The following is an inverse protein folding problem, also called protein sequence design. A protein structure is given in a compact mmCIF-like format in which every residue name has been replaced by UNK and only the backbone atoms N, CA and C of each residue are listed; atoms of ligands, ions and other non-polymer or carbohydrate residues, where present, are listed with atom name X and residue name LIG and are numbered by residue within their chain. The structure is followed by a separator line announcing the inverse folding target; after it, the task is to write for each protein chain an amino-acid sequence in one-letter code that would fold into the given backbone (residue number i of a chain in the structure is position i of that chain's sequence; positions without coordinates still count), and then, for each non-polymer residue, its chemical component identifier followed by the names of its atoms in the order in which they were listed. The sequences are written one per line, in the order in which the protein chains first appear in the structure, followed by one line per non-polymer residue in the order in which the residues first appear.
data_IF_888216135211
#
_entry.id   IF_888216135211
#
_cell.length_a   1.000
_cell.length_b   1.000
_cell.length_c   1.000
_cell.angle_alpha   90.00
_cell.angle_beta   90.00
_cell.angle_gamma   90.00
#
_symmetry.space_group_name_H-M   'P 1'
#
loop_
_entity.id
_entity.type
_entity.pdbx_description
1 polymer ?
#
# COMPACT_ATOMS: atom_id res chain seq x y z
N UNK A 1 7.07 -8.63 -11.64
CA UNK A 1 6.24 -7.31 -10.44
C UNK A 1 6.52 -8.14 -8.85
N UNK A 2 6.49 -9.28 -8.73
CA UNK A 2 6.14 -9.98 -7.04
C UNK A 2 7.63 -9.76 -6.53
N UNK A 3 8.69 -9.95 -7.53
CA UNK A 3 10.04 -9.94 -7.05
C UNK A 3 10.48 -8.20 -6.80
N UNK A 4 9.86 -6.93 -7.05
CA UNK A 4 9.97 -6.11 -6.22
C UNK A 4 8.91 -5.49 -4.98
N UNK A 5 8.07 -6.54 -5.30
CA UNK A 5 7.48 -6.20 -3.95
C UNK A 5 7.69 -7.07 -2.57
N UNK A 6 8.32 -8.24 -2.82
CA UNK A 6 9.21 -9.25 -2.32
C UNK A 6 10.57 -9.03 -1.83
N UNK A 7 11.41 -7.70 -2.32
CA UNK A 7 12.66 -7.46 -1.93
C UNK A 7 12.49 -6.10 -0.90
N UNK A 8 11.12 -5.24 -1.47
CA UNK A 8 10.82 -3.71 -1.16
C UNK A 8 10.47 -4.65 0.65
N UNK A 9 9.12 -5.48 0.53
CA UNK A 9 8.94 -6.25 1.94
C UNK A 9 10.12 -6.94 3.14
N UNK A 10 10.89 -7.18 2.31
CA UNK A 10 12.41 -7.77 3.33
C UNK A 10 13.36 -6.70 3.31
N UNK A 11 13.53 -5.60 2.91
CA UNK A 11 14.42 -4.82 2.88
C UNK A 11 13.95 -4.31 4.36
N UNK A 12 12.21 -4.17 4.57
CA UNK A 12 12.23 -2.91 5.74
C UNK A 12 12.23 -3.84 7.05
N UNK A 13 12.89 -5.08 7.12
CA UNK A 13 13.37 -5.23 8.43
C UNK A 13 14.74 -4.84 8.72
N UNK A 14 15.30 -4.58 7.70
CA UNK A 14 16.52 -3.98 7.96
C UNK A 14 17.28 -2.65 8.69
N UNK A 15 15.88 -2.11 8.91
CA UNK A 15 15.60 -1.21 9.54
C UNK A 15 15.49 -1.25 11.10
N UNK A 16 15.59 -2.56 11.21
CA UNK A 16 15.47 -2.81 12.92
C UNK A 16 16.39 -3.20 13.13
N UNK A 17 17.50 -2.64 13.42
CA UNK A 17 18.87 -2.95 13.94
C UNK A 17 19.09 -3.32 15.38
N UNK A 18 19.59 -3.87 16.06
CA UNK A 18 20.20 -4.58 17.14
C UNK A 18 20.71 -3.20 17.88
N UNK A 19 20.40 -2.99 19.04
CA UNK A 19 20.22 -1.81 19.91
C UNK A 19 22.13 -2.13 20.30
N UNK A 20 23.36 -1.12 19.83
CA UNK A 20 24.20 -0.91 19.32
C UNK A 20 25.25 -0.43 20.54
N UNK A 21 24.77 0.05 21.51
CA UNK A 21 25.10 0.64 23.16
C UNK A 21 24.06 0.60 24.09
N UNK A 22 24.19 -0.48 24.88
CA UNK A 22 23.65 -0.70 26.00
C UNK A 22 23.63 0.30 26.89
N UNK A 23 22.37 1.44 27.65
CA UNK A 23 22.00 1.65 27.89
C UNK A 23 22.15 1.31 29.43
N UNK A 24 21.63 2.22 31.05
CA UNK A 24 21.40 1.72 32.42
C UNK A 24 20.53 0.51 32.50
N UNK A 25 19.66 0.07 31.10
CA UNK A 25 18.49 -0.87 31.36
C UNK A 25 18.80 -2.08 30.65
N UNK A 26 20.25 -1.87 30.01
CA UNK A 26 20.94 -3.29 29.41
C UNK A 26 19.97 -3.43 28.33
N UNK A 27 20.14 -5.07 27.59
CA UNK A 27 19.51 -5.22 26.22
C UNK A 27 18.34 -5.25 26.49
N UNK A 28 17.29 -5.30 27.47
CA UNK A 28 15.85 -5.29 27.45
C UNK A 28 14.88 -3.86 27.29
N UNK A 29 15.86 -2.49 27.91
CA UNK A 29 15.48 -1.49 27.78
C UNK A 29 16.14 -1.02 25.98
N UNK A 30 16.75 -1.56 25.95
CA UNK A 30 17.01 -1.11 24.35
C UNK A 30 16.35 -1.89 22.96
N UNK A 31 15.59 -3.32 23.91
CA UNK A 31 14.49 -3.68 22.55
C UNK A 31 13.19 -3.10 23.15
N UNK A 32 13.09 -2.75 23.89
CA UNK A 32 11.59 -1.71 24.06
C UNK A 32 12.21 0.18 23.17
N UNK A 33 12.80 0.38 23.29
CA UNK A 33 13.10 1.66 23.11
C UNK A 33 13.26 1.33 20.97
N UNK A 34 13.19 0.09 20.44
CA UNK A 34 13.29 -0.18 19.45
C UNK A 34 11.25 -0.12 18.93
N UNK A 35 10.50 -0.20 19.72
CA UNK A 35 9.25 -0.36 19.65
C UNK A 35 8.23 0.32 18.57
N UNK A 36 8.64 1.73 18.38
CA UNK A 36 8.16 2.50 16.91
C UNK A 36 8.36 1.84 16.14
N UNK A 37 9.99 1.62 15.61
CA UNK A 37 10.31 1.24 14.42
C UNK A 37 9.99 -0.46 13.86
N UNK A 38 9.99 -1.20 15.26
CA UNK A 38 8.65 -2.55 14.99
C UNK A 38 7.53 -2.43 14.96
N UNK A 39 6.69 -1.48 15.50
CA UNK A 39 5.44 -1.51 14.96
C UNK A 39 4.90 -0.41 13.35
N UNK A 40 6.01 0.18 13.03
CA UNK A 40 6.46 0.65 11.83
C UNK A 40 6.48 -0.22 10.67
N UNK A 41 7.57 -1.34 10.82
CA UNK A 41 7.97 -2.54 10.21
C UNK A 41 6.67 -3.14 9.81
N UNK A 42 5.79 -3.70 11.11
CA UNK A 42 4.60 -4.06 10.49
C UNK A 42 3.73 -3.79 9.93
N UNK A 43 3.22 -2.73 10.19
CA UNK A 43 2.56 -1.46 9.54
C UNK A 43 2.51 -1.29 8.02
N UNK A 44 3.91 -1.25 7.89
CA UNK A 44 4.68 -1.22 6.41
C UNK A 44 4.65 -2.38 5.48
N UNK A 45 4.79 -3.49 6.37
CA UNK A 45 4.82 -4.60 5.73
C UNK A 45 3.25 -5.43 5.57
N UNK A 46 2.35 -4.77 6.35
CA UNK A 46 1.02 -4.89 5.97
C UNK A 46 0.09 -4.33 5.00
N UNK A 47 0.61 -2.92 4.45
CA UNK A 47 0.33 -2.20 3.57
C UNK A 47 0.87 -2.15 2.29
N UNK A 48 2.24 -3.12 2.04
CA UNK A 48 2.92 -3.68 1.20
C UNK A 48 2.22 -4.67 0.60
N UNK A 49 1.60 -5.57 1.74
CA UNK A 49 0.67 -6.95 1.27
C UNK A 49 0.06 -6.23 0.67
N UNK A 50 -0.79 -5.70 1.53
CA UNK A 50 -2.42 -5.15 0.45
C UNK A 50 -2.15 -4.40 -0.93
N UNK A 51 -1.29 -3.81 -0.65
CA UNK A 51 -0.72 -3.20 -2.35
C UNK A 51 -0.43 -4.44 -3.35
N UNK A 52 0.27 -5.68 -2.95
CA UNK A 52 0.65 -6.22 -3.92
C UNK A 52 -0.58 -7.18 -4.02
N UNK A 53 -1.47 -7.23 -3.38
CA UNK A 53 -2.67 -8.00 -2.80
C UNK A 53 -4.02 -7.69 -4.52
N UNK A 54 -3.81 -6.49 -4.26
CA UNK A 54 -4.94 -5.54 -5.28
C UNK A 54 -4.60 -5.64 -6.20
N UNK A 55 -2.89 -5.01 -6.63
CA UNK A 55 -2.17 -5.18 -7.88
C UNK A 55 -2.28 -6.39 -8.18
N UNK A 56 -1.93 -6.97 -7.61
CA UNK A 56 -2.27 -8.79 -9.03
C UNK A 56 -3.63 -9.41 -9.00
N UNK A 57 -4.92 -8.67 -8.22
CA UNK A 57 -6.14 -9.49 -8.69
C UNK A 57 -6.73 -8.22 -9.51
N UNK A 58 -6.01 -6.90 -9.76
CA UNK A 58 -6.52 -5.80 -10.89
C UNK A 58 -5.79 -6.45 -12.09
N UNK A 59 -4.25 -7.07 -12.06
CA UNK A 59 -3.78 -7.35 -13.08
C UNK A 59 -4.25 -9.08 -13.52
N UNK A 60 -5.07 -9.69 -12.45
CA UNK A 60 -5.48 -11.09 -13.07
C UNK A 60 -6.63 -10.53 -14.13
N UNK A 61 -7.24 -9.44 -14.59
CA UNK A 61 -7.81 -8.93 -15.65
C UNK A 61 -7.29 -8.64 -16.88
N UNK A 62 -6.45 -8.48 -16.99
CA UNK A 62 -5.58 -7.91 -17.94
C UNK A 62 -5.47 -9.23 -19.47
N UNK A 63 -5.57 -8.54 -20.55
CA UNK A 63 -5.38 -10.00 -21.56
C UNK A 63 -4.19 -9.79 -22.35
N UNK A 64 -4.00 -7.70 -22.29
CA UNK A 64 -3.22 -7.46 -23.34
C UNK A 64 -2.02 -6.08 -22.78
N UNK A 65 -0.98 -6.13 -23.25
CA UNK A 65 -0.42 -4.96 -22.33
C UNK A 65 0.56 -4.09 -23.67
N UNK A 66 -0.27 -2.71 -23.05
CA UNK A 66 0.71 -1.77 -24.68
C UNK A 66 1.71 -0.85 -23.34
N UNK A 67 2.32 -0.36 -24.44
CA UNK A 67 3.72 0.82 -23.82
C UNK A 67 3.06 1.44 -22.68
N UNK A 68 1.88 1.95 -22.57
CA UNK A 68 1.76 3.14 -21.31
C UNK A 68 1.47 2.73 -20.48
N UNK A 69 0.77 1.28 -20.34
CA UNK A 69 0.56 0.40 -19.59
C UNK A 69 1.66 -0.15 -18.89
N UNK A 70 2.79 -0.61 -19.46
CA UNK A 70 4.01 -0.87 -18.97
C UNK A 70 4.32 0.33 -18.24
N UNK A 71 4.64 1.21 -18.62
CA UNK A 71 5.11 2.67 -17.98
C UNK A 71 4.73 3.03 -16.84
N UNK A 72 3.29 2.83 -16.69
CA UNK A 72 2.28 3.28 -15.64
C UNK A 72 2.78 2.33 -14.56
N UNK A 73 2.95 1.00 -14.71
CA UNK A 73 3.02 -0.05 -13.58
C UNK A 73 4.73 0.06 -13.57
N UNK A 74 5.76 0.96 -14.21
CA UNK A 74 7.17 0.64 -13.76
C UNK A 74 7.34 2.27 -13.02
N UNK A 75 6.38 2.92 -12.96
CA UNK A 75 6.21 3.89 -11.85
C UNK A 75 5.59 3.53 -10.95
N UNK A 76 4.68 2.84 -10.97
CA UNK A 76 4.19 1.90 -9.55
C UNK A 76 5.17 1.49 -8.94
N UNK A 77 5.62 0.64 -9.45
CA UNK A 77 6.89 -0.24 -9.35
C UNK A 77 7.96 0.34 -8.40
N UNK A 78 8.34 1.55 -8.81
CA UNK A 78 9.16 2.75 -8.44
C UNK A 78 8.77 3.17 -6.70
N UNK A 79 7.87 3.29 -6.89
CA UNK A 79 6.73 3.94 -5.42
C UNK A 79 7.06 3.20 -4.81
N UNK A 80 6.40 1.45 -4.62
CA UNK A 80 6.53 0.38 -4.13
C UNK A 80 8.16 0.47 -3.71
N UNK A 81 9.13 0.91 -4.03
CA UNK A 81 10.59 0.78 -4.01
C UNK A 81 10.80 1.66 -2.73
N UNK A 82 10.14 2.97 -2.69
CA UNK A 82 10.45 4.15 -2.07
C UNK A 82 9.93 3.84 -0.55
N UNK A 83 8.66 3.02 -0.47
CA UNK A 83 7.87 2.25 0.98
C UNK A 83 9.20 2.08 2.07
N UNK A 84 9.57 1.74 1.68
CA UNK A 84 10.77 1.32 2.84
C UNK A 84 11.79 2.56 3.75
N UNK A 85 12.34 2.90 2.35
CA UNK A 85 12.55 4.42 3.07
C UNK A 85 11.68 5.06 3.56
N UNK A 86 10.63 5.62 3.33
CA UNK A 86 9.46 5.99 4.07
C UNK A 86 9.03 5.64 5.51
N UNK A 87 9.19 4.25 5.22
CA UNK A 87 9.08 3.96 6.98
C UNK A 87 9.69 4.10 8.05
N UNK A 88 11.15 3.95 7.40
CA UNK A 88 12.67 4.35 7.75
C UNK A 88 12.56 5.89 8.99
N UNK A 89 12.17 6.41 7.97
CA UNK A 89 11.78 7.67 8.44
C UNK A 89 10.93 7.92 9.51
N UNK A 90 9.54 7.54 9.15
CA UNK A 90 8.39 8.04 10.05
C UNK A 90 9.07 6.83 11.29
N UNK A 91 9.57 5.28 11.24
CA UNK A 91 10.05 4.84 12.41
C UNK A 91 10.94 5.67 13.60
N UNK A 92 11.66 6.28 12.76
CA UNK A 92 12.64 7.14 13.36
C UNK A 92 12.19 8.22 14.26
N UNK A 93 11.04 9.06 13.57
CA UNK A 93 10.40 10.26 13.48
C UNK A 93 8.91 10.15 14.10
N UNK A 94 8.72 9.06 14.93
CA UNK A 94 7.41 9.03 14.62
C UNK A 94 6.39 10.43 15.20
N UNK A 95 6.85 10.76 16.15
CA UNK A 95 5.98 12.62 16.11
C UNK A 95 6.17 13.63 15.67
N UNK A 96 6.83 13.44 14.53
CA UNK A 96 6.92 14.36 13.70
C UNK A 96 5.99 13.86 11.97
N UNK A 97 5.17 15.45 11.94
CA UNK A 97 4.32 15.66 11.14
C UNK A 97 4.99 15.31 9.50
N UNK A 98 6.06 15.93 9.44
CA UNK A 98 6.99 15.73 7.76
C UNK A 98 7.34 14.40 7.74
N UNK A 99 7.81 13.41 8.89
CA UNK A 99 8.13 11.83 8.31
C UNK A 99 6.63 11.68 8.29
N UNK A 100 5.89 11.73 8.71
CA UNK A 100 4.36 11.37 8.63
C UNK A 100 3.80 11.55 7.33
N UNK A 101 3.88 12.96 6.76
CA UNK A 101 3.37 13.42 5.84
C UNK A 101 4.16 12.89 4.44
N UNK A 102 5.76 12.74 4.28
CA UNK A 102 6.67 11.81 3.92
C UNK A 102 5.63 10.72 2.99
N UNK A 103 5.71 9.45 4.59
CA UNK A 103 4.77 8.12 4.30
C UNK A 103 3.34 8.00 3.66
N UNK A 104 2.84 8.83 3.89
CA UNK A 104 1.14 9.35 3.30
C UNK A 104 1.73 9.94 2.32
N UNK A 105 2.64 10.49 1.66
CA UNK A 105 2.71 11.02 0.04
C UNK A 105 3.27 9.73 -0.42
N UNK A 106 4.22 8.93 -0.25
CA UNK A 106 4.62 7.53 -0.89
C UNK A 106 3.73 6.92 -1.15
N UNK A 107 2.33 6.91 0.03
CA UNK A 107 1.47 5.71 -0.08
C UNK A 107 0.29 6.25 -1.18
N UNK A 108 0.27 7.77 -1.01
CA UNK A 108 -0.59 8.59 -1.56
C UNK A 108 -0.13 8.23 -3.37
N UNK A 109 0.82 8.32 -3.52
CA UNK A 109 1.39 8.35 -5.11
C UNK A 109 0.88 6.85 -5.45
N UNK A 110 1.02 6.06 -4.45
CA UNK A 110 1.19 4.33 -4.68
C UNK A 110 -0.66 4.36 -5.12
N UNK A 111 -1.72 4.98 -3.95
CA UNK A 111 -2.81 5.30 -4.44
C UNK A 111 -3.43 5.52 -5.92
N UNK A 112 -2.60 6.55 -6.16
CA UNK A 112 -3.21 7.41 -7.05
C UNK A 112 -3.08 6.51 -8.63
N UNK A 113 -1.39 6.38 -8.56
CA UNK A 113 -1.16 5.35 -9.59
C UNK A 113 -1.99 3.76 -9.42
N UNK A 114 -2.33 3.28 -8.91
CA UNK A 114 -3.07 1.74 -8.75
C UNK A 114 -4.07 2.10 -9.70
N UNK A 115 -5.14 3.53 -8.74
CA UNK A 115 -6.14 4.09 -9.31
C UNK A 115 -6.10 4.33 -10.82
N UNK A 116 -5.05 5.04 -11.23
CA UNK A 116 -4.62 5.38 -12.46
C UNK A 116 -4.24 4.46 -13.72
N UNK A 117 -3.71 2.91 -13.36
CA UNK A 117 -3.60 2.06 -13.76
C UNK A 117 -5.07 1.17 -14.25
N UNK A 118 -5.87 1.20 -13.11
CA UNK A 118 -7.21 0.18 -13.14
C UNK A 118 -8.12 1.69 -14.62
N UNK A 119 -7.87 2.83 -14.11
CA UNK A 119 -8.64 3.95 -15.09
C UNK A 119 -8.28 3.49 -16.30
N UNK A 120 -7.03 3.25 -16.54
CA UNK A 120 -6.21 3.01 -17.78
C UNK A 120 -6.88 1.65 -18.58
N UNK A 121 -6.68 0.92 -18.15
CA UNK A 121 -6.84 -0.41 -18.01
C UNK A 121 -8.69 -0.50 -19.02
N UNK A 122 -9.22 -0.64 -17.42
CA UNK A 122 -10.88 -0.46 -17.83
C UNK A 122 -11.74 0.58 -18.73
N UNK A 123 -10.83 1.49 -19.53
CA UNK A 123 -11.61 1.85 -20.42
C UNK A 123 -11.33 1.51 -21.89
N UNK A 124 -11.58 1.67 -22.97
CA UNK A 124 -12.41 1.29 -24.74
C UNK A 124 -11.05 1.08 -25.43
N UNK A 125 -10.30 0.50 -24.66
CA UNK A 125 -8.50 -0.14 -25.30
C UNK A 125 -8.55 -1.58 -25.66
N UNK A 126 -9.61 -2.34 -25.07
CA UNK A 126 -9.58 -3.49 -25.31
C UNK A 126 -8.65 -4.47 -24.18
N UNK A 127 -7.86 -3.51 -23.21
CA UNK A 127 -6.73 -4.29 -21.96
C UNK A 127 -7.24 -5.14 -21.23
N UNK A 128 -8.19 -5.40 -20.77
CA UNK A 128 -8.83 -6.01 -20.13
C UNK A 128 -9.58 -7.12 -20.65
N UNK A 129 -10.38 -8.07 -20.06
CA UNK A 129 -11.41 -8.92 -20.84
C UNK A 129 -12.81 -8.83 -20.81
N UNK A 130 -13.08 -8.77 -22.51
CA UNK A 130 -14.16 -8.33 -23.31
C UNK A 130 -15.56 -9.28 -22.48
N UNK A 131 -16.45 -8.19 -22.18
CA UNK A 131 -17.75 -8.67 -21.19
C UNK A 131 -17.51 -8.62 -19.60
N UNK A 132 -16.27 -8.30 -19.08
CA UNK A 132 -16.31 -8.21 -17.77
C UNK A 132 -17.39 -7.10 -17.58
N UNK A 133 -18.28 -7.08 -15.90
CA UNK A 133 -19.62 -6.99 -15.38
C UNK A 133 -19.25 -5.32 -15.43
N UNK A 134 -20.16 -4.28 -15.73
CA UNK A 134 -19.58 -3.03 -15.53
C UNK A 134 -19.79 -2.32 -14.48
N UNK A 135 -20.80 -2.71 -13.78
CA UNK A 135 -20.72 -2.58 -11.74
C UNK A 135 -19.60 -3.19 -11.22
N UNK A 136 -19.24 -4.62 -11.90
CA UNK A 136 -17.27 -4.84 -11.35
C UNK A 136 -16.72 -3.67 -11.48
N UNK A 137 -16.39 -3.48 -12.83
CA UNK A 137 -15.33 -2.52 -13.23
C UNK A 137 -15.73 -0.84 -12.46
N UNK A 138 -16.79 -0.64 -11.92
CA UNK A 138 -17.15 0.82 -11.06
C UNK A 138 -17.10 0.67 -9.76
N UNK A 139 -17.22 -0.93 -9.49
CA UNK A 139 -16.92 -0.69 -7.58
C UNK A 139 -15.58 -0.83 -7.68
N UNK A 140 -14.29 -1.51 -8.41
CA UNK A 140 -13.40 -1.37 -8.36
C UNK A 140 -12.57 -0.12 -8.25
N UNK A 141 -13.20 0.93 -9.63
CA UNK A 141 -12.71 1.73 -9.32
C UNK A 141 -12.66 3.04 -8.30
N UNK A 142 -14.25 2.54 -7.52
CA UNK A 142 -14.95 2.98 -6.29
C UNK A 142 -13.67 2.81 -5.04
N UNK A 143 -13.84 2.01 -4.74
CA UNK A 143 -12.67 1.04 -4.21
C UNK A 143 -11.17 1.55 -4.06
N UNK A 144 -10.54 1.94 -5.24
CA UNK A 144 -9.31 2.23 -5.23
C UNK A 144 -8.96 3.95 -5.58
N UNK A 145 -10.22 4.10 -5.32
CA UNK A 145 -10.38 5.84 -5.12
C UNK A 145 -10.23 6.25 -4.03
N UNK A 146 -10.51 5.32 -3.16
CA UNK A 146 -10.18 5.61 -1.26
C UNK A 146 -8.96 5.95 -0.93
N UNK A 147 -8.04 5.72 -1.39
CA UNK A 147 -6.51 5.95 -1.19
C UNK A 147 -6.33 7.14 -1.95
N UNK A 148 -6.32 7.58 -2.66
CA UNK A 148 -5.91 9.10 -3.40
C UNK A 148 -6.63 10.29 -2.73
N UNK A 149 -8.04 9.56 -1.74
CA UNK A 149 -8.32 10.47 -1.04
C UNK A 149 -8.50 10.48 0.50
N UNK A 150 -7.90 9.42 0.68
CA UNK A 150 -7.94 9.55 2.79
C UNK A 150 -6.42 9.98 2.66
N UNK A 151 -5.71 9.70 1.98
CA UNK A 151 -4.21 9.99 1.98
C UNK A 151 -3.71 11.80 2.08
N UNK A 152 -4.37 12.11 1.41
CA UNK A 152 -3.97 14.06 1.73
C UNK A 152 -4.65 14.52 2.99
N UNK A 153 -5.84 13.83 3.48
CA UNK A 153 -6.70 13.64 4.94
C UNK A 153 -5.62 13.60 5.17
N UNK A 154 -4.81 12.08 5.31
CA UNK A 154 -3.92 11.91 6.87
C UNK A 154 -3.20 12.82 7.25
N UNK A 155 -2.62 13.30 5.91
CA UNK A 155 -1.38 14.02 5.34
C UNK A 155 -1.84 15.60 6.25
N UNK A 156 -3.14 15.84 5.84
CA UNK A 156 -3.11 17.21 6.71
C UNK A 156 -3.51 17.34 8.10
N UNK A 157 -4.03 16.35 8.58
CA UNK A 157 -4.24 15.60 10.48
C UNK A 157 -2.70 15.50 10.57
N UNK A 158 -1.85 14.91 10.45
CA UNK A 158 -0.48 14.70 10.92
C UNK A 158 0.09 16.30 11.46
N UNK A 159 -0.46 17.31 10.88
CA UNK A 159 -0.08 18.58 11.35
C UNK A 159 -0.60 19.14 12.73
N UNK A 160 -1.86 18.06 12.55
CA UNK A 160 -2.99 18.75 14.17
C UNK A 160 -2.05 17.68 15.22
N UNK A 161 -2.48 16.00 14.64
CA UNK A 161 -2.32 15.08 15.79
C UNK A 161 -1.11 13.89 14.78
N UNK A 162 -0.37 13.49 14.65
CA UNK A 162 0.35 12.63 14.75
C UNK A 162 -0.39 11.21 14.52
N UNK A 163 -0.65 10.94 16.10
CA UNK A 163 -1.24 9.71 16.48
C UNK A 163 -2.65 9.29 15.83
N UNK A 164 -3.55 10.09 15.89
CA UNK A 164 -4.58 10.37 14.44
C UNK A 164 -4.58 9.78 13.08
N UNK A 165 -3.13 10.78 13.02
CA UNK A 165 -2.82 10.26 11.18
C UNK A 165 -2.12 9.06 10.88
N UNK A 166 -1.60 8.63 12.39
CA UNK A 166 -0.85 6.83 12.30
C UNK A 166 -2.50 5.89 12.35
N UNK A 167 -2.91 6.23 13.07
CA UNK A 167 -4.35 5.56 13.35
C UNK A 167 -5.05 5.03 11.93
N UNK A 168 -4.64 6.21 10.95
CA UNK A 168 -5.77 6.49 9.38
C UNK A 168 -5.08 5.54 8.20
N UNK A 169 -3.25 5.53 8.60
CA UNK A 169 -2.42 4.94 7.60
C UNK A 169 -2.75 3.19 8.39
N UNK A 170 -3.24 2.93 9.19
CA UNK A 170 -3.56 1.56 10.08
C UNK A 170 -4.75 1.06 9.64
N UNK A 171 -5.63 1.88 9.98
CA UNK A 171 -7.14 1.31 9.18
C UNK A 171 -7.00 1.18 8.01
N UNK A 172 -6.48 1.87 7.17
CA UNK A 172 -6.29 2.06 5.59
C UNK A 172 -6.28 0.09 5.15
N UNK A 173 -5.39 -0.59 5.28
CA UNK A 173 -4.90 -1.35 4.72
C UNK A 173 -6.19 -3.08 5.23
N UNK A 174 -7.12 -2.64 6.58
CA UNK A 174 -8.16 -3.57 7.26
C UNK A 174 -9.26 -3.02 5.80
N UNK A 175 -8.99 -2.02 5.69
CA UNK A 175 -10.63 -1.33 4.93
C UNK A 175 -10.32 -1.82 3.42
N UNK A 176 -9.23 -2.06 2.79
CA UNK A 176 -8.80 -2.66 1.95
C UNK A 176 -8.67 -4.17 1.72
N UNK A 177 -8.37 -4.91 3.11
CA UNK A 177 -8.66 -6.06 2.89
C UNK A 177 -10.28 -6.95 3.04
N UNK A 178 -10.96 -6.31 3.70
CA UNK A 178 -12.06 -6.48 4.12
C UNK A 178 -13.01 -5.99 2.75
N UNK A 179 -13.09 -4.73 1.61
CA UNK A 179 -13.96 -4.44 1.35
C UNK A 179 -13.82 -4.32 -0.27
N UNK A 180 -12.66 -5.34 -0.39
CA UNK A 180 -12.34 -6.00 -1.58
C UNK A 180 -13.60 -6.73 -2.35
N UNK A 181 -13.72 -5.44 -3.78
CA UNK A 181 -15.14 -5.75 -4.49
C UNK A 181 -14.61 -7.37 -5.52
N UNK A 182 -13.17 -7.20 -5.82
CA UNK A 182 -13.05 -8.23 -6.64
C UNK A 182 -12.86 -9.85 -6.10
N UNK A 183 -12.29 -9.76 -4.85
CA UNK A 183 -12.31 -11.26 -4.27
C UNK A 183 -13.65 -11.50 -4.01
N UNK A 184 -14.84 -10.78 -3.92
CA UNK A 184 -16.02 -11.22 -3.67
C UNK A 184 -16.88 -11.76 -4.89
N UNK A 185 -16.08 -11.10 -6.24
CA UNK A 185 -16.71 -11.20 -7.41
C UNK A 185 -16.31 -12.83 -7.81
N UNK A 186 -14.79 -12.98 -7.56
CA UNK A 186 -14.17 -14.27 -7.89
C UNK A 186 -14.96 -15.42 -7.40
N UNK A 187 -14.95 -14.97 -6.00
CA UNK A 187 -15.74 -15.92 -4.75
C UNK A 187 -17.24 -16.38 -5.50
N UNK A 188 -17.68 -15.39 -6.03
CA UNK A 188 -19.31 -16.12 -6.47
C UNK A 188 -19.04 -16.64 -8.00
N UNK A 189 -18.33 -16.30 -9.04
CA UNK A 189 -17.81 -17.10 -9.79
C UNK A 189 -17.50 -18.78 -9.65
N UNK A 190 -16.65 -18.75 -8.71
CA UNK A 190 -16.34 -20.26 -8.07
C UNK A 190 -17.55 -21.39 -7.81
N UNK A 191 -18.90 -20.27 -7.14
CA UNK A 191 -19.65 -21.03 -6.67
C UNK A 191 -20.88 -21.53 -7.46
N UNK A 192 -21.03 -20.16 -9.15
CA UNK A 192 -21.77 -20.98 -9.89
C UNK A 192 -21.15 -21.92 -10.47
N UNK A 193 -19.77 -22.32 -10.52
CA UNK A 193 -19.27 -23.51 -11.77
C UNK A 193 -19.83 -24.72 -10.97
N UNK A 194 -20.02 -25.56 -11.33
CA UNK A 194 -20.95 -26.97 -11.35
C UNK A 194 -19.95 -27.63 -10.46
#
# INVERSE_FOLDING_TARGET
MDGVFAIAMTILVLELRAPQTLGPGGLAQGLVDLGSRFATFVISFIVLGVYWFAHHQVFHFVLRVNRTLVWLNILFLMGIALVPFAASVMGAYTNDAIALSLYGGVLGLLAALGYLIWWYMSGDRGLIEPGLDPALVHKVRVWLAIGPVITPVAIAVSFVSTTVALLIYLTLPVVFIFFNPVSRYLERLRETEP
#
